data_IF_132770519443
#
_entry.id   IF_132770519443
#
_cell.length_a   1.000
_cell.length_b   1.000
_cell.length_c   1.000
_cell.angle_alpha   90.00
_cell.angle_beta   90.00
_cell.angle_gamma   90.00
#
_symmetry.space_group_name_H-M   'P 1'
#
loop_
_entity.id
_entity.type
_entity.pdbx_description
1 polymer ?
#
# COMPACT_ATOMS: atom_id res chain seq x y z
N UNK A 1 -16.73 -3.27 -4.34
CA UNK A 1 -16.33 -2.64 -5.87
C UNK A 1 -16.22 -4.05 -6.45
N UNK A 2 -16.27 -4.32 -7.85
CA UNK A 2 -15.79 -5.67 -8.12
C UNK A 2 -15.01 -5.73 -8.69
N UNK A 3 -13.96 -4.28 -8.98
CA UNK A 3 -12.52 -3.83 -9.34
C UNK A 3 -11.62 -4.05 -9.20
N UNK A 4 -11.69 -3.94 -7.47
CA UNK A 4 -10.09 -4.20 -6.69
C UNK A 4 -10.07 -5.77 -5.94
N UNK A 5 -10.10 -6.29 -7.30
CA UNK A 5 -9.96 -7.78 -6.87
C UNK A 5 -9.30 -8.75 -5.78
N UNK A 6 -8.13 -8.03 -6.33
CA UNK A 6 -6.77 -8.25 -5.71
C UNK A 6 -6.98 -7.87 -4.12
N UNK A 7 -7.84 -6.85 -3.53
CA UNK A 7 -7.43 -6.51 -2.78
C UNK A 7 -8.86 -6.96 -1.66
N UNK A 8 -10.02 -7.10 -2.69
CA UNK A 8 -11.08 -7.66 -2.15
C UNK A 8 -11.04 -9.10 -1.10
N UNK A 9 -9.82 -9.80 -1.93
CA UNK A 9 -9.21 -11.04 -0.98
C UNK A 9 -8.60 -11.27 -0.04
N UNK A 10 -7.85 -9.61 0.48
CA UNK A 10 -7.25 -9.48 2.14
C UNK A 10 -8.19 -8.98 2.68
N UNK A 11 -9.58 -9.29 2.43
CA UNK A 11 -10.83 -8.95 3.29
C UNK A 11 -11.76 -10.13 3.62
N UNK A 12 -11.04 -11.12 3.35
CA UNK A 12 -11.83 -12.24 3.61
C UNK A 12 -11.71 -13.27 5.00
N UNK A 13 -12.51 -13.79 5.75
CA UNK A 13 -12.01 -14.83 6.88
C UNK A 13 -11.03 -15.32 6.57
N UNK A 14 -10.97 -16.36 5.70
CA UNK A 14 -9.66 -17.04 5.31
C UNK A 14 -8.26 -16.20 4.92
N UNK A 15 -8.40 -15.59 4.46
CA UNK A 15 -7.31 -14.54 4.27
C UNK A 15 -6.61 -14.02 6.01
N UNK A 16 -7.50 -13.83 6.34
CA UNK A 16 -7.31 -13.14 8.05
C UNK A 16 -6.72 -14.31 8.98
N UNK A 17 -7.46 -15.61 8.99
CA UNK A 17 -7.11 -16.79 9.77
C UNK A 17 -5.76 -17.18 9.38
N UNK A 18 -5.45 -17.18 8.10
CA UNK A 18 -4.54 -17.53 7.45
C UNK A 18 -3.34 -16.42 7.79
N UNK A 19 -3.24 -15.62 8.09
CA UNK A 19 -2.25 -14.67 8.01
C UNK A 19 -1.52 -14.05 9.49
N UNK A 20 -2.80 -14.50 10.23
CA UNK A 20 -2.43 -13.86 11.87
C UNK A 20 -1.89 -15.35 12.52
N UNK A 21 -1.56 -16.21 11.57
CA UNK A 21 -0.28 -17.28 11.93
C UNK A 21 1.38 -16.88 12.05
N UNK A 22 1.41 -16.09 10.95
CA UNK A 22 2.54 -15.53 10.57
C UNK A 22 3.42 -14.21 11.17
N UNK A 23 4.51 -13.86 11.77
CA UNK A 23 5.26 -12.92 12.00
C UNK A 23 4.79 -11.47 10.91
N UNK A 24 5.36 -12.01 9.90
CA UNK A 24 5.53 -10.79 8.85
C UNK A 24 4.95 -11.44 7.36
N UNK A 25 4.27 -10.55 6.51
CA UNK A 25 3.64 -10.82 5.31
C UNK A 25 4.34 -10.16 4.24
N UNK A 26 4.63 -10.76 3.07
CA UNK A 26 5.41 -9.89 2.03
C UNK A 26 4.24 -10.21 1.15
N UNK A 27 3.65 -9.09 0.22
CA UNK A 27 3.24 -8.78 -0.97
C UNK A 27 3.64 -8.28 -1.79
N UNK A 28 3.99 -9.24 -3.03
CA UNK A 28 5.24 -8.79 -3.99
C UNK A 28 3.64 -8.76 -4.79
N UNK A 29 4.59 -7.91 -6.07
CA UNK A 29 3.78 -7.91 -7.59
C UNK A 29 4.81 -8.59 -8.33
N UNK A 30 3.56 -9.26 -9.36
CA UNK A 30 4.05 -10.13 -10.61
C UNK A 30 5.45 -9.76 -11.01
N UNK A 31 5.93 -8.91 -11.38
CA UNK A 31 7.07 -8.39 -11.96
C UNK A 31 8.23 -8.07 -10.95
N UNK A 32 7.91 -8.28 -9.41
CA UNK A 32 8.72 -7.48 -8.61
C UNK A 32 10.36 -8.58 -8.69
N UNK A 33 11.10 -8.34 -8.02
CA UNK A 33 12.63 -8.79 -8.28
C UNK A 33 12.73 -8.65 -6.24
N UNK A 34 13.00 -9.92 -5.86
CA UNK A 34 13.69 -10.26 -4.85
C UNK A 34 14.72 -10.28 -4.52
N UNK A 35 15.46 -9.30 -3.30
CA UNK A 35 17.20 -8.98 -3.18
C UNK A 35 17.18 -10.05 -2.20
N UNK A 36 18.41 -10.32 -1.65
CA UNK A 36 18.78 -10.95 -0.41
C UNK A 36 18.60 -9.48 0.66
N UNK A 37 18.76 -8.16 0.06
CA UNK A 37 18.63 -7.33 0.92
C UNK A 37 16.96 -7.14 1.73
N UNK A 38 15.90 -7.83 1.75
CA UNK A 38 14.97 -7.58 2.47
C UNK A 38 15.32 -8.66 3.52
N UNK A 39 16.21 -9.49 3.23
CA UNK A 39 16.30 -10.25 4.70
C UNK A 39 17.52 -9.79 5.54
N UNK A 40 18.45 -8.89 5.04
CA UNK A 40 19.18 -8.20 5.97
C UNK A 40 18.84 -7.52 6.37
N UNK A 41 17.90 -6.79 6.06
CA UNK A 41 16.97 -5.35 6.77
C UNK A 41 16.10 -6.18 7.74
N UNK A 42 15.49 -6.85 7.48
CA UNK A 42 14.95 -7.89 8.82
C UNK A 42 15.62 -7.87 10.12
N UNK A 43 17.27 -8.31 9.43
CA UNK A 43 18.19 -8.76 10.81
C UNK A 43 18.64 -7.99 11.27
N UNK A 44 18.40 -6.38 10.53
CA UNK A 44 18.67 -4.93 11.11
C UNK A 44 20.24 -5.13 10.56
N UNK A 45 21.16 -5.55 9.61
CA UNK A 45 22.46 -6.47 8.83
C UNK A 45 22.73 -5.95 7.85
N UNK A 46 21.67 -4.58 7.27
CA UNK A 46 21.54 -3.93 6.05
C UNK A 46 21.75 -2.09 6.57
N UNK A 47 22.75 -1.10 5.82
CA UNK A 47 22.81 -0.13 5.72
C UNK A 47 21.64 0.48 5.84
N UNK A 48 20.55 0.02 4.82
CA UNK A 48 19.56 0.92 4.38
C UNK A 48 18.74 0.68 5.39
N UNK A 49 16.96 0.82 5.94
CA UNK A 49 16.54 0.75 6.61
C UNK A 49 15.41 -0.29 5.93
N UNK A 50 14.93 -1.02 6.45
CA UNK A 50 13.99 -2.21 5.66
C UNK A 50 12.80 -1.37 5.00
N UNK A 51 12.15 -0.78 5.77
CA UNK A 51 10.95 0.86 5.30
C UNK A 51 11.31 1.32 3.75
N UNK A 52 12.76 2.23 3.64
CA UNK A 52 13.53 2.11 2.53
C UNK A 52 13.88 1.65 1.24
N UNK A 53 13.59 0.14 1.76
CA UNK A 53 13.57 -0.51 0.73
C UNK A 53 12.74 -0.70 0.07
N UNK A 54 11.64 -1.14 0.66
CA UNK A 54 10.34 -1.18 -0.26
C UNK A 54 9.83 0.14 -1.43
N UNK A 55 10.28 1.42 -1.42
CA UNK A 55 10.04 1.88 -2.36
C UNK A 55 10.97 1.62 -2.80
N UNK A 56 11.04 1.93 -4.11
CA UNK A 56 11.29 1.75 -5.58
C UNK A 56 12.30 3.11 -5.84
N UNK A 57 13.50 3.19 -6.42
CA UNK A 57 14.00 4.58 -6.19
C UNK A 57 13.24 5.66 -7.47
N UNK A 58 12.43 4.87 -8.26
CA UNK A 58 11.89 5.57 -9.49
C UNK A 58 10.36 6.04 -9.18
N UNK A 59 10.72 7.52 -9.09
CA UNK A 59 9.16 8.22 -8.89
C UNK A 59 8.53 8.12 -10.15
N UNK A 60 7.04 7.85 -9.77
CA UNK A 60 6.30 7.71 -11.72
C UNK A 60 5.37 9.00 -11.11
N UNK A 61 5.64 9.87 -10.13
CA UNK A 61 4.24 10.99 -9.42
C UNK A 61 5.12 12.17 -10.41
N UNK A 62 4.32 13.14 -10.51
CA UNK A 62 4.58 14.60 -10.52
C UNK A 62 3.86 15.22 -9.55
N UNK A 63 4.53 16.55 -9.31
CA UNK A 63 4.42 17.54 -8.30
C UNK A 63 2.76 17.77 -8.40
N UNK A 64 1.99 18.16 -9.54
CA UNK A 64 0.53 17.69 -9.12
C UNK A 64 0.05 16.71 -8.57
N UNK A 65 0.44 15.52 -9.03
CA UNK A 65 -0.21 14.15 -8.72
C UNK A 65 0.11 14.33 -6.97
N UNK A 66 1.32 14.94 -6.44
CA UNK A 66 1.59 14.65 -5.08
C UNK A 66 0.58 15.94 -4.25
N UNK A 67 0.91 17.21 -5.26
CA UNK A 67 -0.46 17.91 -3.99
C UNK A 67 -1.75 17.54 -4.35
N UNK A 68 -2.29 16.82 -5.25
CA UNK A 68 -3.59 16.97 -5.07
C UNK A 68 -4.07 15.15 -3.91
N UNK A 69 -3.25 14.43 -3.82
CA UNK A 69 -3.23 13.42 -3.10
C UNK A 69 -3.09 13.70 -1.72
N UNK A 70 -2.06 15.05 -1.67
CA UNK A 70 -2.21 15.76 0.22
C UNK A 70 -3.34 16.02 0.51
N UNK A 71 -3.71 17.01 -0.64
CA UNK A 71 -5.30 17.35 -0.28
C UNK A 71 -6.35 16.77 -0.32
N UNK A 72 -6.73 15.30 -0.78
CA UNK A 72 -7.07 14.84 -0.85
C UNK A 72 -7.58 13.61 0.61
N UNK A 73 -5.89 13.61 0.83
CA UNK A 73 -5.86 12.84 2.10
C UNK A 73 -6.41 13.74 3.35
N UNK A 74 -6.27 15.29 3.30
CA UNK A 74 -6.48 16.10 4.50
C UNK A 74 -7.99 16.11 4.37
N UNK A 75 -8.90 16.61 3.50
CA UNK A 75 -10.02 16.56 3.22
C UNK A 75 -10.80 14.77 3.41
N UNK A 76 -10.49 13.85 3.64
CA UNK A 76 -10.62 12.78 4.54
C UNK A 76 -10.15 12.58 6.22
N UNK A 77 -9.92 13.42 6.29
CA UNK A 77 -9.15 13.58 7.97
C UNK A 77 -7.45 13.06 7.85
N UNK A 78 -6.48 12.38 6.84
CA UNK A 78 -5.88 11.56 7.05
C UNK A 78 -4.69 12.31 7.10
N UNK A 79 -3.60 11.59 7.48
CA UNK A 79 -2.18 12.35 7.40
C UNK A 79 -1.25 12.15 6.46
N UNK A 80 -1.22 12.57 5.58
CA UNK A 80 -0.25 12.28 4.51
C UNK A 80 1.74 12.20 5.19
N UNK A 81 2.03 10.84 4.57
CA UNK A 81 3.58 10.15 5.43
C UNK A 81 4.56 11.33 4.70
N UNK A 82 4.47 11.86 3.47
CA UNK A 82 5.58 12.55 2.71
C UNK A 82 6.11 11.03 1.50
N UNK A 83 5.21 9.96 1.45
CA UNK A 83 5.83 9.48 0.63
C UNK A 83 4.85 9.12 -0.67
N UNK A 84 5.15 9.21 -1.75
CA UNK A 84 4.48 8.95 -3.00
C UNK A 84 4.97 8.17 -4.40
N UNK A 85 5.71 7.28 -3.87
CA UNK A 85 6.44 6.10 -4.46
C UNK A 85 6.33 4.64 -3.80
N UNK A 86 5.15 4.46 -2.89
CA UNK A 86 4.76 2.94 -1.96
C UNK A 86 4.50 2.34 -3.74
N UNK A 87 5.37 1.49 -4.03
CA UNK A 87 4.76 0.08 -4.77
C UNK A 87 4.26 -0.77 -4.29
N UNK A 88 3.72 -2.06 -5.06
CA UNK A 88 2.64 -2.63 -5.09
C UNK A 88 3.30 -3.53 -4.30
N UNK A 89 4.34 -3.72 -4.11
CA UNK A 89 5.63 -4.77 -3.15
C UNK A 89 5.77 -4.02 -1.85
N UNK A 90 5.35 -4.89 -0.75
CA UNK A 90 5.16 -4.71 0.80
C UNK A 90 5.76 -5.42 2.25
N UNK A 91 6.00 -5.16 2.94
CA UNK A 91 6.37 -5.88 4.00
C UNK A 91 5.43 -5.37 5.14
N UNK A 92 4.87 -6.09 6.07
CA UNK A 92 4.25 -5.37 6.95
C UNK A 92 3.70 -6.77 7.99
N UNK A 93 3.27 -6.17 8.88
CA UNK A 93 2.62 -7.06 10.64
C UNK A 93 1.19 -7.78 9.76
N UNK A 94 0.60 -9.12 9.88
CA UNK A 94 -0.80 -9.52 9.30
C UNK A 94 -1.16 -8.47 9.70
N UNK A 95 -1.51 -7.62 10.60
CA UNK A 95 -2.91 -6.58 11.33
C UNK A 95 -2.77 -5.62 10.62
N UNK A 96 -1.69 -5.37 10.21
CA UNK A 96 -1.85 -3.98 9.02
C UNK A 96 -1.98 -4.53 8.08
N UNK A 97 -1.78 -5.22 7.52
CA UNK A 97 -2.23 -6.14 6.02
C UNK A 97 -3.36 -5.83 6.12
N UNK A 98 -4.41 -6.01 7.18
CA UNK A 98 -6.25 -6.10 7.21
C UNK A 98 -6.42 -4.36 7.02
N UNK A 99 -5.85 -3.84 8.06
CA UNK A 99 -6.02 -2.25 8.38
C UNK A 99 -5.78 -1.70 6.50
N UNK A 100 -4.56 -1.96 6.20
CA UNK A 100 -4.39 -1.27 4.61
C UNK A 100 -5.11 -1.70 3.57
N UNK A 101 -5.73 -2.60 4.01
CA UNK A 101 -6.90 -3.61 2.65
C UNK A 101 -8.18 -2.62 3.12
N UNK A 102 -8.35 -2.47 4.15
CA UNK A 102 -9.92 -1.72 4.79
C UNK A 102 -9.80 -0.15 4.07
N UNK A 103 -8.60 0.12 4.35
CA UNK A 103 -8.49 1.62 4.20
C UNK A 103 -8.30 2.15 2.66
N UNK A 104 -7.44 1.08 1.94
CA UNK A 104 -7.32 1.17 0.57
C UNK A 104 -9.13 0.66 -0.39
N UNK A 105 -9.58 -0.02 0.26
CA UNK A 105 -10.68 0.04 -0.65
C UNK A 105 -11.94 1.16 0.09
N UNK A 106 -11.69 1.81 1.19
CA UNK A 106 -12.62 2.95 1.57
C UNK A 106 -12.16 3.80 0.54
N UNK A 107 -11.00 4.33 0.47
CA UNK A 107 -10.06 5.52 -0.67
C UNK A 107 -10.47 5.29 -2.00
N UNK A 108 -10.46 3.53 -2.64
CA UNK A 108 -10.69 3.95 -3.79
C UNK A 108 -11.99 4.05 -3.82
N UNK A 109 -13.08 3.75 -3.11
CA UNK A 109 -14.27 4.18 -3.71
C UNK A 109 -14.48 5.41 -3.68
N UNK A 110 -13.85 6.07 -3.07
CA UNK A 110 -13.96 7.52 -2.59
C UNK A 110 -13.40 8.10 -4.22
N UNK A 111 -12.42 7.90 -4.15
CA UNK A 111 -11.77 8.35 -5.67
C UNK A 111 -12.46 8.02 -7.26
N UNK A 112 -13.28 6.59 -7.16
CA UNK A 112 -13.79 6.44 -7.81
C UNK A 112 -15.72 7.28 -7.93
N UNK A 113 -15.97 7.57 -7.06
CA UNK A 113 -16.93 7.87 -7.08
C UNK A 113 -17.18 9.45 -7.11
N UNK A 114 -15.57 10.24 -6.51
CA UNK A 114 -15.79 11.46 -6.31
C UNK A 114 -14.16 12.72 -6.97
N UNK A 115 -13.60 11.78 -7.53
CA UNK A 115 -12.50 12.41 -8.05
C UNK A 115 -11.86 11.72 -9.50
N UNK A 116 -12.48 10.80 -10.00
CA UNK A 116 -12.09 10.16 -10.81
C UNK A 116 -14.05 9.07 -11.48
N UNK A 117 -15.26 9.61 -11.67
CA UNK A 117 -16.25 9.29 -11.89
C UNK A 117 -17.22 10.19 -13.18
N UNK A 118 -17.79 9.66 -13.90
CA UNK A 118 -18.91 10.47 -14.86
C UNK A 118 -19.54 11.13 -13.98
N UNK A 119 -19.56 11.43 -12.45
CA UNK A 119 -20.13 12.54 -12.32
C UNK A 119 -19.16 13.56 -11.25
N UNK A 120 -17.75 13.54 -11.68
CA UNK A 120 -16.99 14.29 -11.27
C UNK A 120 -16.85 15.69 -12.06
N UNK A 121 -17.70 16.87 -11.79
CA UNK A 121 -16.95 17.99 -12.58
C UNK A 121 -16.36 18.32 -13.04
#
# INVERSE_FOLDING_TARGET
>A
YLYMTSIAFLLTKEYKETILKYHWILRVDQDAILSPAIFFGLLKKHPIKLYDMQFGGVGHGTDFTHERLRNIAKKLGYKHAGIHNLCSTWLVHPNDSIEIAKLTTTIGRHFLQKEYGPNVP
#
